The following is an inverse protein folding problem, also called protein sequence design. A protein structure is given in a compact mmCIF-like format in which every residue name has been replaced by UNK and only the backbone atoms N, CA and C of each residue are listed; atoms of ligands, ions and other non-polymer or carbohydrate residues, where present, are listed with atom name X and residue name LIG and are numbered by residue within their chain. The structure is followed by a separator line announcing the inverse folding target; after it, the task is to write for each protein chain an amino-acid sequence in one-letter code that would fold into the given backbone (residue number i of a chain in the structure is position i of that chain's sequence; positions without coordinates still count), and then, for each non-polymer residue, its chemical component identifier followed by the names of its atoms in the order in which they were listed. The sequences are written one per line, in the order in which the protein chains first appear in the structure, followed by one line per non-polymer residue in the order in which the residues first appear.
data_IF_649708568720
#
_entry.id   IF_649708568720
#
_cell.length_a   1.000
_cell.length_b   1.000
_cell.length_c   1.000
_cell.angle_alpha   90.00
_cell.angle_beta   90.00
_cell.angle_gamma   90.00
#
_symmetry.space_group_name_H-M   'P 1'
#
loop_
_entity.id
_entity.type
_entity.pdbx_description
1 polymer ?
#
# COMPACT_ATOMS: atom_id res chain seq x y z
N UNK A 1 -12.35 1.92 -8.26
CA UNK A 1 -11.07 1.06 -7.68
C UNK A 1 -10.26 0.55 -9.36
N UNK A 2 -9.13 0.82 -9.51
CA UNK A 2 -7.81 0.61 -9.98
C UNK A 2 -7.15 -0.64 -9.60
N UNK A 3 -7.41 -1.76 -10.54
CA UNK A 3 -6.86 -3.09 -10.24
C UNK A 3 -5.32 -2.94 -11.54
N UNK A 4 -3.94 -3.59 -11.15
CA UNK A 4 -2.66 -3.46 -12.05
C UNK A 4 -2.51 -4.28 -11.94
N UNK A 5 -2.40 -4.72 -13.13
CA UNK A 5 -1.45 -6.44 -13.55
C UNK A 5 -0.45 -5.86 -14.82
N UNK A 6 0.93 -6.53 -14.64
CA UNK A 6 2.11 -6.23 -15.57
C UNK A 6 1.60 -6.77 -16.70
N UNK A 7 1.09 -8.19 -16.44
CA UNK A 7 0.98 -9.33 -17.74
C UNK A 7 -0.98 -9.47 -17.86
N UNK A 8 -0.83 -9.63 -18.65
CA UNK A 8 -2.44 -10.34 -19.13
C UNK A 8 -3.09 -11.83 -19.13
N UNK A 9 -1.40 -12.27 -18.64
CA UNK A 9 -1.18 -14.24 -18.47
C UNK A 9 -1.18 -13.98 -17.05
N UNK A 10 -1.61 -13.00 -15.92
CA UNK A 10 -1.91 -13.17 -14.32
C UNK A 10 -2.93 -13.88 -14.05
N UNK A 11 -2.51 -14.71 -13.34
CA UNK A 11 -3.96 -15.99 -12.67
C UNK A 11 -4.73 -14.76 -11.99
N UNK A 12 -4.61 -14.05 -11.71
CA UNK A 12 -5.60 -12.87 -11.14
C UNK A 12 -6.39 -12.01 -11.95
N UNK A 13 -6.29 -11.71 -13.61
CA UNK A 13 -6.76 -11.20 -14.25
C UNK A 13 -8.21 -11.92 -15.02
N UNK A 14 -8.49 -13.06 -15.23
CA UNK A 14 -9.56 -13.58 -15.41
C UNK A 14 -10.65 -13.25 -14.05
N UNK A 15 -10.05 -13.63 -12.98
CA UNK A 15 -11.03 -12.99 -11.61
C UNK A 15 -11.04 -11.68 -11.33
N UNK A 16 -10.26 -10.52 -11.27
CA UNK A 16 -10.69 -8.96 -11.33
C UNK A 16 -11.63 -8.55 -12.61
N UNK A 17 -11.73 -9.70 -13.59
CA UNK A 17 -12.51 -9.19 -14.79
C UNK A 17 -14.11 -9.36 -14.50
N UNK A 18 -14.30 -11.00 -13.82
CA UNK A 18 -15.37 -11.18 -13.50
C UNK A 18 -15.68 -10.60 -12.22
N UNK A 19 -15.08 -10.17 -11.13
CA UNK A 19 -15.19 -9.29 -9.91
C UNK A 19 -15.69 -7.60 -10.80
N UNK A 20 -15.50 -7.08 -11.67
CA UNK A 20 -16.10 -5.67 -12.22
C UNK A 20 -17.36 -6.31 -12.97
N UNK A 21 -17.42 -6.92 -13.45
CA UNK A 21 -18.97 -7.46 -13.86
C UNK A 21 -19.91 -7.88 -12.89
N UNK A 22 -19.42 -8.56 -12.24
CA UNK A 22 -20.56 -8.46 -10.75
C UNK A 22 -20.36 -7.46 -10.01
N UNK A 23 -19.91 -6.77 -10.17
CA UNK A 23 -20.25 -5.28 -9.65
C UNK A 23 -20.12 -4.14 -10.17
N UNK A 24 -21.04 -3.96 -11.22
CA UNK A 24 -21.31 -3.05 -11.79
C UNK A 24 -21.27 -1.08 -11.51
N UNK A 25 -21.82 -1.41 -10.05
CA UNK A 25 -22.29 0.14 -9.45
C UNK A 25 -20.57 0.46 -8.70
N UNK A 26 -19.36 -0.51 -9.02
CA UNK A 26 -18.41 0.16 -8.54
C UNK A 26 -17.50 0.63 -9.40
N UNK A 27 -17.63 1.86 -9.54
CA UNK A 27 -16.36 2.58 -10.38
C UNK A 27 -15.01 1.61 -10.34
N UNK A 28 -14.68 0.83 -10.98
CA UNK A 28 -13.38 -0.44 -10.94
C UNK A 28 -13.09 0.35 -12.33
N UNK A 29 -11.75 -0.68 -12.70
CA UNK A 29 -11.02 -0.73 -14.00
C UNK A 29 -9.75 -1.42 -13.67
N UNK A 30 -9.26 -1.97 -14.71
CA UNK A 30 -7.86 -3.09 -15.12
C UNK A 30 -7.32 -2.59 -15.98
N UNK A 31 -6.01 -2.48 -15.29
CA UNK A 31 -5.00 -1.94 -16.66
C UNK A 31 -4.40 -2.79 -16.45
N UNK A 32 -3.22 -3.18 -18.01
CA UNK A 32 -2.80 -4.18 -17.99
C UNK A 32 -1.54 -3.37 -18.66
N UNK A 33 -0.15 -4.54 -18.40
CA UNK A 33 1.31 -4.08 -18.79
C UNK A 33 1.71 -3.31 -17.59
N UNK A 34 3.07 -3.16 -18.10
CA UNK A 34 4.05 -2.40 -17.12
C UNK A 34 4.88 -1.35 -17.61
N UNK A 35 5.42 -0.28 -16.90
CA UNK A 35 6.24 0.87 -17.31
C UNK A 35 6.96 0.54 -16.61
N UNK A 36 8.46 0.87 -17.29
CA UNK A 36 9.94 0.40 -16.97
C UNK A 36 10.44 1.64 -16.01
N UNK A 37 9.72 2.15 -15.26
CA UNK A 37 10.23 3.23 -14.22
C UNK A 37 11.87 3.06 -13.53
N UNK A 38 11.83 2.31 -13.04
CA UNK A 38 12.92 2.25 -11.50
C UNK A 38 13.02 0.44 -11.75
N UNK A 39 14.23 0.32 -10.85
CA UNK A 39 14.47 -1.55 -10.83
C UNK A 39 13.71 -1.99 -9.53
N UNK A 40 11.97 -1.25 -9.52
CA UNK A 40 10.97 -1.86 -8.53
C UNK A 40 9.80 -2.07 -8.79
N UNK A 41 9.83 -3.34 -9.84
CA UNK A 41 8.81 -3.95 -10.22
C UNK A 41 7.29 -3.56 -9.77
N UNK A 42 6.85 -3.28 -8.47
CA UNK A 42 5.75 -3.16 -8.20
C UNK A 42 5.51 -1.55 -8.29
N UNK A 43 6.18 -1.09 -8.38
CA UNK A 43 5.88 0.66 -8.85
C UNK A 43 6.11 0.66 -10.45
N UNK A 44 6.70 -0.04 -11.06
CA UNK A 44 6.40 0.07 -12.45
C UNK A 44 5.43 -0.69 -12.76
N UNK A 45 4.30 -1.78 -12.24
CA UNK A 45 3.21 -1.66 -12.18
C UNK A 45 2.16 -0.90 -11.65
N UNK A 46 2.43 -0.31 -11.07
CA UNK A 46 1.29 1.24 -10.34
C UNK A 46 1.52 1.76 -11.06
N UNK A 47 2.06 2.34 -11.70
CA UNK A 47 2.73 3.65 -12.28
C UNK A 47 1.44 4.26 -13.22
N UNK A 48 0.90 2.93 -14.39
CA UNK A 48 -0.31 3.43 -15.11
C UNK A 48 -1.49 3.39 -14.05
N UNK A 49 -1.89 2.76 -12.55
CA UNK A 49 -3.07 3.32 -12.01
C UNK A 49 -2.92 4.50 -11.30
N UNK A 50 -1.66 4.80 -10.79
CA UNK A 50 -1.34 6.36 -11.10
C UNK A 50 -1.58 7.09 -11.42
N UNK A 51 -1.23 7.18 -12.62
CA UNK A 51 -1.41 7.88 -14.21
C UNK A 51 -3.12 8.40 -14.07
N UNK A 52 -3.71 7.21 -14.28
CA UNK A 52 -5.12 6.66 -14.31
C UNK A 52 -6.14 7.43 -13.03
N UNK A 53 -5.50 7.57 -12.11
CA UNK A 53 -6.36 7.72 -10.88
C UNK A 53 -6.37 9.17 -10.80
N UNK A 54 -7.98 10.05 -10.38
CA UNK A 54 -7.97 11.21 -10.56
C UNK A 54 -7.80 11.80 -9.28
N UNK A 55 -8.23 11.00 -7.73
CA UNK A 55 -8.96 11.23 -6.98
C UNK A 55 -7.71 11.75 -5.66
N UNK A 56 -7.91 13.20 -5.19
CA UNK A 56 -7.04 13.34 -4.30
C UNK A 56 -6.49 12.46 -2.74
N UNK A 57 -6.99 11.69 -2.77
CA UNK A 57 -6.47 10.83 -1.96
C UNK A 57 -6.34 9.50 -2.94
N UNK A 58 -5.27 8.68 -2.31
CA UNK A 58 -4.62 7.45 -2.82
C UNK A 58 -4.12 6.35 -2.23
N UNK A 59 -4.54 5.06 -2.49
CA UNK A 59 -4.07 4.17 -2.03
C UNK A 59 -3.46 3.18 -2.81
N UNK A 60 -2.24 2.62 -2.28
CA UNK A 60 -1.73 1.62 -2.77
C UNK A 60 -1.84 0.39 -1.36
N UNK A 61 -2.06 -0.91 -2.13
CA UNK A 61 -1.86 -1.67 -1.22
C UNK A 61 -1.63 -2.66 -2.39
N UNK A 62 -1.00 -3.91 -1.90
CA UNK A 62 -0.84 -5.13 -2.52
C UNK A 62 -2.17 -6.21 -2.06
N UNK A 63 -1.98 -7.19 -3.27
CA UNK A 63 -2.97 -8.37 -3.27
C UNK A 63 -3.16 -9.18 -2.20
N UNK A 64 -2.51 -9.15 -1.54
CA UNK A 64 -2.20 -10.59 -0.57
C UNK A 64 -2.98 -9.97 0.88
N UNK A 65 -3.29 -8.81 0.73
CA UNK A 65 -4.24 -8.59 2.41
C UNK A 65 -5.62 -8.68 2.12
N UNK A 66 -6.25 -9.32 2.92
CA UNK A 66 -7.67 -9.23 3.59
C UNK A 66 -8.05 -7.67 3.75
N UNK A 67 -8.73 -6.91 2.94
CA UNK A 67 -9.73 -5.75 3.36
C UNK A 67 -10.68 -5.66 3.91
N UNK A 68 -10.88 -5.14 4.95
CA UNK A 68 -12.38 -4.96 5.75
C UNK A 68 -12.96 -3.99 5.08
N UNK A 69 -14.22 -4.07 5.09
CA UNK A 69 -15.53 -3.29 4.59
C UNK A 69 -15.12 -1.84 5.03
N UNK A 70 -14.23 -1.41 6.19
CA UNK A 70 -14.11 -0.38 6.77
C UNK A 70 -12.66 0.47 6.67
N UNK A 71 -11.57 -0.42 5.81
CA UNK A 71 -10.79 -0.22 5.23
C UNK A 71 -10.15 1.30 5.48
N UNK A 72 -10.77 1.60 4.54
CA UNK A 72 -10.57 3.57 3.97
C UNK A 72 -11.27 4.29 4.98
N UNK A 73 -11.71 3.90 6.12
CA UNK A 73 -12.13 4.61 6.88
C UNK A 73 -11.40 4.43 8.58
N UNK A 74 -10.59 3.59 8.58
CA UNK A 74 -9.42 3.27 9.66
C UNK A 74 -8.05 3.90 8.96
N UNK A 75 -7.90 3.75 7.65
CA UNK A 75 -6.97 4.79 7.72
C UNK A 75 -7.69 6.27 7.75
N UNK A 76 -8.29 6.66 6.87
CA UNK A 76 -8.97 8.55 7.69
C UNK A 76 -8.88 8.58 8.70
N UNK A 77 -8.96 7.86 9.70
CA UNK A 77 -9.66 8.28 11.27
C UNK A 77 -8.11 8.17 12.05
N UNK A 78 -6.79 8.28 11.21
CA UNK A 78 -5.98 8.26 11.81
C UNK A 78 -4.79 8.94 10.84
N UNK A 79 -5.28 10.03 10.07
CA UNK A 79 -4.80 10.82 9.39
C UNK A 79 -5.41 12.25 10.65
N UNK A 80 -4.12 13.26 10.29
CA UNK A 80 -3.89 14.77 10.95
C UNK A 80 -3.13 15.77 10.42
N UNK A 81 -3.38 17.17 10.79
CA UNK A 81 -2.49 17.88 9.80
C UNK A 81 -0.88 17.38 9.32
N UNK A 82 -0.33 16.75 10.59
CA UNK A 82 0.95 17.02 10.22
C UNK A 82 1.16 15.81 9.62
N UNK A 83 0.38 14.90 9.10
CA UNK A 83 -0.05 13.19 8.55
C UNK A 83 0.81 13.40 7.02
N UNK A 84 1.51 13.02 6.67
CA UNK A 84 2.05 12.88 5.22
C UNK A 84 1.66 11.38 4.36
N UNK A 85 1.97 10.53 5.05
CA UNK A 85 1.58 9.23 4.62
C UNK A 85 0.71 8.01 5.73
N UNK A 86 -0.66 7.26 6.27
CA UNK A 86 -0.84 5.82 6.48
C UNK A 86 -0.53 5.26 6.14
N UNK A 87 0.26 4.27 6.77
CA UNK A 87 0.53 3.07 6.36
C UNK A 87 0.16 1.70 7.29
N UNK A 88 -0.25 0.87 7.31
CA UNK A 88 -0.51 -0.36 7.78
C UNK A 88 0.09 -1.12 7.96
N UNK A 89 1.21 -2.32 9.09
CA UNK A 89 1.61 -3.79 9.59
C UNK A 89 0.37 -4.72 8.65
N UNK A 90 1.03 -5.21 7.89
CA UNK A 90 0.18 -6.39 8.12
C UNK A 90 0.48 -7.71 9.59
N UNK A 91 -0.90 -8.22 9.61
CA UNK A 91 -0.87 -9.22 10.75
C UNK A 91 -0.50 -10.47 9.76
N UNK A 92 0.01 -11.82 9.93
CA UNK A 92 0.58 -13.12 9.44
C UNK A 92 -1.15 -13.55 9.93
N UNK A 93 -1.72 -14.68 9.09
CA UNK A 93 -2.47 -15.50 9.34
C UNK A 93 -2.54 -16.39 8.30
N UNK A 94 -3.44 -17.33 8.75
CA UNK A 94 -3.42 -18.35 8.24
C UNK A 94 -2.33 -19.23 7.35
N UNK A 95 -1.26 -19.44 8.14
CA UNK A 95 0.10 -19.99 7.76
C UNK A 95 -0.35 -21.29 6.80
N UNK A 96 0.15 -21.65 5.46
CA UNK A 96 -0.57 -22.75 4.93
C UNK A 96 0.69 -24.12 4.99
N UNK A 97 1.69 -23.79 5.55
CA UNK A 97 2.97 -24.47 6.16
C UNK A 97 3.88 -24.32 7.34
N UNK A 98 4.83 -24.55 7.87
CA UNK A 98 5.87 -24.41 9.13
C UNK A 98 6.44 -23.12 8.56
N UNK A 99 7.10 -22.87 7.16
CA UNK A 99 7.66 -21.78 7.39
C UNK A 99 6.79 -20.32 7.07
N UNK A 100 5.63 -20.68 6.32
CA UNK A 100 4.56 -19.71 6.94
C UNK A 100 4.23 -19.05 8.30
N UNK A 101 4.30 -20.11 9.35
CA UNK A 101 3.81 -20.20 10.34
C UNK A 101 4.90 -19.11 11.14
N UNK A 102 6.42 -19.41 10.46
CA UNK A 102 7.37 -18.50 11.12
C UNK A 102 7.38 -17.24 10.64
N UNK A 103 6.99 -16.83 9.41
CA UNK A 103 6.69 -15.36 8.83
C UNK A 103 6.00 -15.04 9.31
N UNK A 104 4.41 -15.70 9.74
CA UNK A 104 3.68 -15.24 10.58
C UNK A 104 3.98 -14.21 12.49
N UNK A 105 4.63 -15.79 12.04
CA UNK A 105 5.46 -15.50 13.57
C UNK A 105 6.58 -14.02 13.97
N UNK A 106 6.98 -14.12 13.18
CA UNK A 106 7.83 -12.54 12.94
C UNK A 106 7.13 -11.61 12.58
N UNK A 107 6.34 -11.33 11.88
CA UNK A 107 5.54 -10.61 11.85
C UNK A 107 4.72 -9.66 12.60
N UNK A 108 3.94 -11.27 13.34
CA UNK A 108 3.38 -10.44 14.40
C UNK A 108 3.80 -10.20 15.84
N UNK A 109 4.82 -10.83 15.96
CA UNK A 109 5.70 -10.34 17.42
C UNK A 109 6.68 -9.51 17.46
N UNK A 110 7.34 -9.10 16.05
CA UNK A 110 8.75 -8.51 15.63
C UNK A 110 8.11 -7.25 15.19
N UNK A 111 8.02 -7.34 13.83
CA UNK A 111 7.72 -6.28 12.98
C UNK A 111 6.56 -5.47 13.22
N UNK A 112 5.36 -6.05 13.57
CA UNK A 112 4.04 -5.07 13.82
C UNK A 112 4.62 -4.29 14.95
N UNK A 113 4.96 -5.31 16.52
CA UNK A 113 5.39 -4.29 17.69
C UNK A 113 6.13 -3.31 17.01
N UNK A 114 6.92 -3.06 16.52
CA UNK A 114 8.31 -2.22 16.65
C UNK A 114 7.63 -1.09 15.80
N UNK A 115 7.22 -1.51 14.55
CA UNK A 115 6.51 -0.08 14.06
C UNK A 115 5.22 0.46 14.89
N UNK A 116 4.66 -0.22 15.31
CA UNK A 116 3.54 0.84 16.17
C UNK A 116 4.22 1.67 17.47
N UNK A 117 5.44 0.85 17.83
CA UNK A 117 6.18 1.53 19.03
C UNK A 117 6.88 2.78 18.23
N UNK A 118 7.14 2.76 17.32
CA UNK A 118 7.70 3.91 16.75
C UNK A 118 6.93 4.58 16.02
N UNK A 119 5.29 4.31 15.68
CA UNK A 119 4.93 5.65 15.66
C UNK A 119 3.63 6.69 17.14
N UNK A 120 4.45 5.11 17.73
CA UNK A 120 3.91 6.09 19.42
C UNK A 120 5.04 7.34 19.61
N UNK A 121 5.80 6.82 19.32
CA UNK A 121 7.37 7.84 19.19
C UNK A 121 7.33 8.69 18.51
N UNK A 122 6.26 8.61 17.84
CA UNK A 122 6.46 9.80 16.87
C UNK A 122 7.22 9.66 15.14
N UNK A 123 8.07 8.26 15.62
CA UNK A 123 8.60 7.82 14.44
C UNK A 123 8.19 6.95 13.69
N UNK A 124 7.07 6.88 13.22
CA UNK A 124 6.33 6.40 12.45
C UNK A 124 7.35 5.73 11.30
N UNK A 125 6.86 4.69 10.39
CA UNK A 125 7.59 4.42 8.59
C UNK A 125 6.36 3.42 8.41
N UNK A 126 6.90 3.77 7.20
CA UNK A 126 5.82 2.97 5.78
C UNK A 126 5.95 1.73 6.04
N UNK A 127 5.24 0.68 5.39
CA UNK A 127 5.17 -0.91 5.18
C UNK A 127 4.60 -0.48 3.74
N UNK A 128 5.11 -1.23 2.88
CA UNK A 128 4.76 -1.39 1.52
C UNK A 128 3.38 -1.91 1.45
N UNK A 129 3.17 -2.84 2.11
CA UNK A 129 1.70 -3.69 2.09
C UNK A 129 0.06 -2.72 1.98
N UNK A 130 0.76 -0.95 2.51
CA UNK A 130 -0.46 -0.37 2.32
C UNK A 130 0.00 0.98 2.67
N UNK A 131 -0.27 1.77 1.42
CA UNK A 131 0.59 3.28 1.38
C UNK A 131 -0.77 4.06 1.21
N UNK A 132 -0.98 4.91 2.04
CA UNK A 132 -2.60 5.41 1.79
C UNK A 132 -1.83 7.33 2.07
N UNK A 133 -1.91 8.22 0.74
CA UNK A 133 -1.57 9.13 0.45
C UNK A 133 -2.65 10.51 0.45
N UNK A 134 -2.34 11.57 0.39
CA UNK A 134 -2.71 12.89 -0.33
C UNK A 134 -1.74 12.76 -1.43
N UNK A 135 -2.41 12.86 -2.56
CA UNK A 135 -1.59 13.17 -3.45
C UNK A 135 -0.99 14.58 -4.10
N UNK A 136 -1.23 15.38 -3.48
CA UNK A 136 -0.47 16.83 -3.12
C UNK A 136 0.80 16.77 -2.78
N UNK A 137 0.78 15.65 -1.25
CA UNK A 137 2.40 15.22 -0.52
C UNK A 137 2.97 14.27 -1.47
N UNK A 138 2.36 13.10 -2.47
CA UNK A 138 3.11 12.53 -2.72
C UNK A 138 3.62 13.35 -4.28
N UNK A 139 2.97 14.16 -4.53
CA UNK A 139 3.23 14.93 -5.96
C UNK A 139 4.73 16.37 -5.38
N UNK A 140 4.42 16.79 -4.52
CA UNK A 140 5.03 17.49 -4.08
C UNK A 140 6.85 17.00 -3.50
N UNK A 141 6.94 15.79 -3.53
CA UNK A 141 8.12 14.78 -3.70
C UNK A 141 8.53 14.55 -4.49
N UNK A 142 8.25 14.68 -5.71
CA UNK A 142 8.39 14.40 -7.12
C UNK A 142 7.40 12.80 -7.35
N UNK A 143 6.43 13.05 -6.70
CA UNK A 143 5.73 12.31 -7.41
C UNK A 143 5.99 10.02 -7.39
N UNK A 144 5.30 9.16 -7.80
CA UNK A 144 5.38 7.74 -7.91
C UNK A 144 6.84 7.60 -8.41
N UNK A 145 7.80 8.31 -9.25
CA UNK A 145 8.84 8.17 -9.97
C UNK A 145 9.67 8.33 -8.77
N UNK A 146 9.69 9.17 -7.67
CA UNK A 146 11.08 9.68 -7.17
C UNK A 146 10.52 8.23 -6.14
N UNK A 147 9.59 7.62 -5.59
CA UNK A 147 10.01 6.52 -4.87
C UNK A 147 10.73 5.44 -5.26
N UNK A 148 10.74 5.38 -6.73
CA UNK A 148 11.41 4.14 -7.76
C UNK A 148 12.73 4.39 -7.96
N UNK A 149 13.26 5.68 -7.51
CA UNK A 149 14.61 5.96 -7.25
C UNK A 149 15.40 5.09 -6.17
N UNK A 150 15.33 4.32 -5.43
CA UNK A 150 15.26 3.24 -3.99
C UNK A 150 14.36 1.78 -4.35
N UNK A 151 15.17 0.85 -3.97
CA UNK A 151 14.35 -0.64 -3.46
C UNK A 151 13.15 -1.05 -3.41
N UNK A 152 13.68 -0.13 -2.48
CA UNK A 152 12.28 -0.32 -1.34
C UNK A 152 11.57 1.27 -1.15
N UNK A 153 10.08 0.98 -1.75
CA UNK A 153 8.97 1.98 -2.03
C UNK A 153 9.02 2.52 -0.72
N UNK A 154 8.49 1.55 0.31
CA UNK A 154 8.10 1.94 1.89
C UNK A 154 9.09 2.96 2.59
N UNK A 155 10.56 2.45 2.55
CA UNK A 155 12.00 3.56 2.76
C UNK A 155 11.68 4.82 2.11
N UNK A 156 11.80 4.79 0.58
CA UNK A 156 11.87 5.91 0.28
C UNK A 156 10.48 6.91 0.69
N UNK A 157 9.20 6.50 0.61
CA UNK A 157 7.91 6.51 1.08
C UNK A 157 8.07 7.66 2.31
N UNK A 158 8.55 6.96 3.85
CA UNK A 158 8.96 7.48 5.03
C UNK A 158 10.01 8.35 4.66
N UNK A 159 10.94 8.44 3.92
CA UNK A 159 11.91 9.86 3.58
C UNK A 159 11.39 10.73 2.96
N UNK A 160 10.14 10.52 1.59
CA UNK A 160 9.87 11.71 0.89
C UNK A 160 8.96 12.61 2.08
N UNK A 161 8.35 11.84 3.08
CA UNK A 161 7.01 12.32 4.03
C UNK A 161 7.91 13.09 5.17
N UNK A 162 9.19 12.26 5.66
CA UNK A 162 10.32 13.36 6.27
C UNK A 162 10.92 14.69 6.11
N UNK A 163 10.99 14.34 4.95
CA UNK A 163 11.85 15.55 4.02
C UNK A 163 10.68 16.81 3.62
N UNK A 164 9.68 16.36 4.19
CA UNK A 164 8.69 17.65 4.18
C UNK A 164 8.06 18.12 5.19
N UNK A 165 8.58 17.57 6.60
CA UNK A 165 8.10 17.73 8.05
C UNK A 165 6.90 17.45 8.54
N UNK A 166 6.74 16.31 7.74
CA UNK A 166 5.43 15.70 7.75
C UNK A 166 5.97 13.99 8.27
N UNK A 167 4.52 13.21 9.20
CA UNK A 167 4.85 12.23 9.33
C UNK A 167 4.24 11.51 8.48
N UNK A 168 4.54 9.85 9.37
CA UNK A 168 3.89 8.52 8.58
C UNK A 168 3.39 8.07 9.88
N UNK A 169 1.99 8.05 9.56
CA UNK A 169 1.10 7.48 10.73
C UNK A 169 0.25 5.72 10.19
N UNK A 170 0.45 4.98 11.62
CA UNK A 170 0.05 3.89 11.58
C UNK A 170 -1.66 3.82 11.98
N UNK A 171 -1.98 2.63 10.57
CA UNK A 171 -3.56 2.19 11.46
C UNK A 171 -3.26 2.07 12.64
N UNK A 172 -4.26 1.80 13.56
CA UNK A 172 -4.41 1.21 14.80
C UNK A 172 -4.83 -0.18 14.48
N UNK A 173 -5.70 -0.37 13.75
CA UNK A 173 -6.22 -1.81 13.06
C UNK A 173 -5.52 -2.57 12.08
N UNK A 174 -4.75 -3.72 12.24
CA UNK A 174 -4.11 -4.16 11.47
C UNK A 174 -4.69 -4.99 10.41
N UNK A 175 -4.11 -5.35 9.41
CA UNK A 175 -4.83 -6.04 8.17
C UNK A 175 -4.55 -7.24 8.20
N UNK A 176 -5.12 -8.35 7.85
CA UNK A 176 -4.45 -9.75 7.88
C UNK A 176 -3.94 -9.66 6.78
N UNK A 177 -3.39 -10.60 6.50
CA UNK A 177 -2.25 -11.30 5.09
C UNK A 177 -2.11 -13.00 5.47
N UNK A 178 -2.53 -13.47 4.87
CA UNK A 178 -3.24 -14.93 4.75
C UNK A 178 -1.73 -15.60 4.17
#
# INVERSE_FOLDING_TARGET
VIFCAARDSDAAVPLVRRLIADHPKVRSQLLIGDTRLSGNPKLNNLFKGYEAATSDWLVMTDSNLLLDRDYLRRLMAVWREDTGLVSAPPVGTRPANFWGAVECAFLNSSQARWQLAADELGQGFAQGKTLFWRREVLEAGGGLAALGRKLAEDVASTRLVRAQGLRVRLAQRLFAQP
#
